data_IF_630855978819
#
_entry.id   IF_630855978819
#
_cell.length_a   1.000
_cell.length_b   1.000
_cell.length_c   1.000
_cell.angle_alpha   90.00
_cell.angle_beta   90.00
_cell.angle_gamma   90.00
#
_symmetry.space_group_name_H-M   'P 1'
#
loop_
_entity.id
_entity.type
_entity.pdbx_description
1 polymer ?
#
# COMPACT_ATOMS: atom_id res chain seq x y z
N UNK A 1 1.25 3.52 30.24
CA UNK A 1 1.05 2.39 30.39
C UNK A 1 0.60 2.11 29.01
N UNK A 2 1.01 1.70 28.02
CA UNK A 2 0.75 1.19 26.51
C UNK A 2 0.01 -0.04 26.76
N UNK A 3 -1.11 0.16 26.55
CA UNK A 3 -2.49 -0.61 26.70
C UNK A 3 -1.78 -2.65 26.24
N UNK A 4 -1.80 -3.28 26.25
CA UNK A 4 -1.74 -4.48 26.15
C UNK A 4 -2.44 -5.11 24.76
N UNK A 5 -3.59 -4.22 24.58
CA UNK A 5 -3.79 -5.09 23.11
C UNK A 5 -3.97 -3.97 22.19
N UNK A 6 -3.56 -3.21 22.18
CA UNK A 6 -2.36 -2.37 20.99
C UNK A 6 -1.36 -2.60 20.48
N UNK A 7 -0.64 -3.36 21.80
CA UNK A 7 0.41 -3.85 20.96
C UNK A 7 0.61 -5.23 20.62
N UNK A 8 -0.37 -5.94 21.25
CA UNK A 8 -0.49 -7.29 20.59
C UNK A 8 -1.20 -7.52 19.29
N UNK A 9 -2.37 -6.31 18.96
CA UNK A 9 -2.76 -6.26 17.55
C UNK A 9 -1.70 -5.90 16.54
N UNK A 10 -0.41 -4.61 16.77
CA UNK A 10 0.22 -5.05 16.18
C UNK A 10 1.32 -5.23 15.94
N UNK A 11 1.74 -6.95 16.76
CA UNK A 11 2.32 -7.48 16.48
C UNK A 11 1.68 -8.60 15.69
N UNK A 12 0.22 -9.01 15.70
CA UNK A 12 -0.25 -9.60 15.35
C UNK A 12 -0.89 -9.28 13.67
N UNK A 13 -0.71 -7.92 13.35
CA UNK A 13 -0.97 -7.48 11.76
C UNK A 13 0.48 -7.61 11.21
N UNK A 14 1.69 -7.14 11.72
CA UNK A 14 2.83 -7.55 11.60
C UNK A 14 2.92 -8.94 11.04
N UNK A 15 3.05 -10.03 11.75
CA UNK A 15 2.66 -11.54 11.73
C UNK A 15 1.91 -12.20 10.14
N UNK A 16 1.14 -11.13 9.92
CA UNK A 16 0.21 -11.81 9.19
C UNK A 16 0.34 -10.77 7.81
N UNK A 17 1.55 -9.90 7.83
CA UNK A 17 1.95 -8.87 7.07
C UNK A 17 1.19 -8.23 6.40
N UNK A 18 0.13 -8.02 7.19
CA UNK A 18 -0.69 -6.75 6.55
C UNK A 18 -0.99 -5.11 7.41
N UNK A 19 0.53 -4.68 6.15
CA UNK A 19 0.73 -3.21 6.94
C UNK A 19 -0.11 -1.94 6.70
N UNK A 20 -1.24 -1.85 5.86
CA UNK A 20 -2.10 -1.14 5.43
C UNK A 20 -3.11 -1.02 6.69
N UNK A 21 -3.60 -2.53 7.52
CA UNK A 21 -4.02 -2.24 8.93
C UNK A 21 -3.30 -1.64 9.76
N UNK A 22 -2.07 -1.82 9.56
CA UNK A 22 -1.40 -1.38 10.76
C UNK A 22 -1.23 -0.18 10.78
N UNK A 23 -1.04 0.90 9.84
CA UNK A 23 -0.66 2.35 9.70
C UNK A 23 -2.29 3.02 9.51
N UNK A 24 -3.51 2.01 9.41
CA UNK A 24 -4.63 3.15 8.90
C UNK A 24 -5.87 2.39 10.12
N UNK A 25 -5.80 1.18 11.19
CA UNK A 25 -6.69 0.97 11.74
C UNK A 25 -7.20 1.97 12.83
N UNK A 26 -6.33 2.99 13.00
CA UNK A 26 -6.59 3.84 14.63
C UNK A 26 -7.57 4.96 13.70
N UNK A 27 -6.88 5.46 12.29
CA UNK A 27 -7.96 6.37 11.60
C UNK A 27 -9.17 6.24 11.47
N UNK A 28 -9.08 4.92 10.75
CA UNK A 28 -10.38 4.03 10.24
C UNK A 28 -11.49 4.25 11.47
N UNK A 29 -10.95 3.99 12.83
CA UNK A 29 -11.29 3.38 14.20
C UNK A 29 -12.38 4.73 14.72
N UNK A 30 -11.32 5.99 14.25
CA UNK A 30 -11.83 7.76 15.03
C UNK A 30 -13.04 7.76 13.98
N UNK A 31 -12.74 7.35 12.31
CA UNK A 31 -13.78 7.97 11.47
C UNK A 31 -15.06 7.03 11.59
N UNK A 32 -14.87 5.52 11.88
CA UNK A 32 -16.15 4.89 12.24
C UNK A 32 -16.75 5.51 13.64
N UNK A 33 -16.20 5.83 14.40
CA UNK A 33 -16.76 5.57 15.91
C UNK A 33 -17.71 7.55 15.48
N UNK A 34 -16.61 8.47 14.50
CA UNK A 34 -17.67 9.59 14.64
C UNK A 34 -18.83 9.52 13.74
N UNK A 35 -18.79 8.49 12.90
CA UNK A 35 -19.82 7.88 11.46
C UNK A 35 -20.97 7.43 12.10
N UNK A 36 -20.61 6.88 13.22
CA UNK A 36 -21.62 6.17 13.58
C UNK A 36 -21.68 4.48 12.96
N UNK A 37 -20.77 4.45 12.51
CA UNK A 37 -20.64 3.31 11.50
C UNK A 37 -20.47 1.80 12.54
N UNK A 38 -21.10 0.74 12.26
CA UNK A 38 -20.98 -0.71 12.71
C UNK A 38 -19.90 -1.26 12.34
N UNK A 39 -19.08 -1.94 13.81
CA UNK A 39 -17.95 -2.71 13.78
C UNK A 39 -17.58 -3.46 12.13
N UNK A 40 -18.75 -4.15 11.91
CA UNK A 40 -18.65 -4.81 10.36
C UNK A 40 -18.56 -3.67 9.51
N UNK A 41 -18.79 -2.86 8.94
CA UNK A 41 -18.37 -1.78 8.10
C UNK A 41 -16.95 -1.26 8.39
N UNK A 42 -16.57 -1.13 9.87
CA UNK A 42 -15.09 -0.80 10.04
C UNK A 42 -14.12 -1.74 9.37
N UNK A 43 -14.24 -3.17 9.03
CA UNK A 43 -13.90 -4.14 9.09
C UNK A 43 -13.67 -4.17 7.50
N UNK A 44 -14.81 -4.12 6.93
CA UNK A 44 -14.45 -3.87 5.48
C UNK A 44 -14.03 -3.24 4.92
N UNK A 45 -14.13 -1.72 5.49
CA UNK A 45 -13.21 -0.60 5.18
C UNK A 45 -11.89 -0.90 5.25
N UNK A 46 -11.31 -1.43 6.17
CA UNK A 46 -9.43 -1.68 6.21
C UNK A 46 -9.47 -2.70 5.79
N UNK A 47 -10.53 -3.57 5.11
CA UNK A 47 -9.71 -5.43 4.61
C UNK A 47 -9.40 -4.35 2.98
N UNK A 48 -10.85 -3.77 2.47
CA UNK A 48 -10.59 -2.64 1.11
C UNK A 48 -9.47 -2.42 0.78
N UNK A 49 -8.94 -1.04 2.29
CA UNK A 49 -8.01 -0.57 1.72
C UNK A 49 -6.45 -1.33 1.65
N UNK A 50 -6.51 -2.46 2.50
CA UNK A 50 -5.39 -3.60 2.30
C UNK A 50 -5.26 -4.05 1.43
N UNK A 51 -6.47 -4.29 0.31
CA UNK A 51 -6.75 -4.90 -0.83
C UNK A 51 -5.98 -4.17 -1.72
N UNK A 52 -6.24 -2.72 -1.82
CA UNK A 52 -5.75 -1.88 -2.87
C UNK A 52 -4.44 -1.65 -2.96
N UNK A 53 -4.00 -1.95 -1.59
CA UNK A 53 -2.49 -1.28 -1.88
C UNK A 53 -2.35 -2.47 -2.04
N UNK A 54 -2.96 -3.76 -1.68
CA UNK A 54 -1.26 -4.91 -1.95
C UNK A 54 -1.34 -5.25 -3.18
N UNK A 55 -2.54 -4.29 -4.18
CA UNK A 55 -2.56 -4.71 -5.33
C UNK A 55 -1.43 -3.73 -6.47
N UNK A 56 -1.68 -2.34 -5.60
CA UNK A 56 -0.71 -1.38 -5.98
C UNK A 56 1.04 -1.68 -5.93
N UNK A 57 1.04 -2.28 -4.58
CA UNK A 57 2.47 -3.05 -4.64
C UNK A 57 2.47 -4.04 -5.16
N UNK A 58 1.73 -5.12 -5.43
CA UNK A 58 2.68 -6.19 -6.81
C UNK A 58 2.20 -5.53 -8.15
N UNK A 59 1.84 -4.99 -8.61
CA UNK A 59 2.10 -4.32 -10.04
C UNK A 59 2.93 -3.50 -9.94
N UNK A 60 3.47 -2.52 -8.94
CA UNK A 60 4.41 -2.10 -8.95
C UNK A 60 5.58 -2.93 -8.59
N UNK A 61 6.12 -3.61 -8.07
CA UNK A 61 7.18 -4.67 -8.04
C UNK A 61 7.39 -5.59 -9.21
N UNK A 62 6.23 -5.98 -9.94
CA UNK A 62 6.10 -6.69 -11.34
C UNK A 62 6.42 -5.59 -12.36
N UNK A 63 5.71 -4.42 -12.37
CA UNK A 63 7.27 -3.56 -13.41
C UNK A 63 8.16 -3.02 -13.41
N UNK A 64 8.87 -3.22 -11.72
CA UNK A 64 10.38 -2.98 -11.36
C UNK A 64 10.70 -3.89 -11.72
N UNK A 65 10.08 -5.25 -11.59
CA UNK A 65 10.75 -6.59 -11.91
C UNK A 65 11.00 -6.99 -13.50
N UNK A 66 10.32 -6.50 -14.11
CA UNK A 66 10.07 -6.76 -15.89
C UNK A 66 11.17 -5.83 -16.15
N UNK A 67 12.06 -4.74 -15.54
CA UNK A 67 13.13 -4.04 -16.58
C UNK A 67 12.72 -3.81 -18.03
N UNK A 68 11.61 -2.95 -18.00
CA UNK A 68 11.04 -2.86 -19.45
C UNK A 68 12.12 -1.93 -19.99
N UNK A 69 12.98 -2.36 -20.76
CA UNK A 69 13.74 -1.36 -21.68
C UNK A 69 13.33 0.02 -21.95
N UNK A 70 13.82 0.93 -21.58
CA UNK A 70 13.38 2.47 -21.34
C UNK A 70 13.21 2.46 -22.76
N UNK A 71 12.39 2.84 -23.27
CA UNK A 71 12.22 2.80 -24.85
C UNK A 71 13.11 4.20 -24.82
N UNK A 72 14.47 4.23 -25.83
CA UNK A 72 15.07 5.17 -26.20
C UNK A 72 14.81 5.42 -27.22
N UNK A 73 14.17 6.36 -26.99
CA UNK A 73 13.39 7.75 -27.77
C UNK A 73 14.18 7.73 -28.52
N UNK A 74 13.96 7.74 -29.96
CA UNK A 74 14.97 7.76 -31.56
C UNK A 74 15.41 8.83 -31.20
N UNK A 75 15.16 9.96 -30.53
CA UNK A 75 16.12 11.29 -30.64
C UNK A 75 17.60 11.13 -29.45
N UNK A 76 17.75 9.96 -29.27
CA UNK A 76 19.60 9.72 -29.06
C UNK A 76 19.85 9.59 -30.19
N UNK A 77 19.58 9.23 -31.44
CA UNK A 77 20.78 9.03 -32.57
C UNK A 77 20.91 10.43 -32.86
N UNK A 78 22.22 11.04 -31.85
CA UNK A 78 22.85 12.81 -32.48
C UNK A 78 23.65 12.39 -34.18
N UNK A 79 23.03 12.87 -34.75
CA UNK A 79 23.97 12.66 -36.80
C UNK A 79 25.21 13.35 -35.81
N UNK A 80 25.93 12.30 -36.02
CA UNK A 80 27.19 12.61 -36.25
C UNK A 80 27.85 13.55 -37.92
N UNK A 81 27.98 14.63 -38.21
CA UNK A 81 28.41 15.21 -39.23
C UNK A 81 30.09 14.44 -39.68
N UNK A 82 30.08 13.74 -40.67
CA UNK A 82 31.25 13.61 -41.37
C UNK A 82 31.60 14.67 -42.07
N UNK A 83 33.07 14.75 -41.50
CA UNK A 83 34.40 15.73 -42.48
C UNK A 83 33.46 16.56 -43.99
#
# INVERSE_FOLDING_TARGET
MTDTPQLLLGHHLKSLRLPTFLREYDRQAKQCSSEGVDHTRYLLRLAELELIDRERRMVERRIKAAKFPTTKSLDSFGNHPRN
#
